data_IF_203868304871
#
_entry.id   IF_203868304871
#
_cell.length_a   1.000
_cell.length_b   1.000
_cell.length_c   1.000
_cell.angle_alpha   90.00
_cell.angle_beta   90.00
_cell.angle_gamma   90.00
#
_symmetry.space_group_name_H-M   'P 1'
#
loop_
_entity.id
_entity.type
_entity.pdbx_description
1 polymer ?
#
# COMPACT_ATOMS: atom_id res chain seq x y z
N UNK A 1 -5.97 -21.31 13.84
CA UNK A 1 -6.16 -20.11 12.51
C UNK A 1 -4.91 -19.85 11.18
N UNK A 2 -5.01 -20.49 10.56
CA UNK A 2 -3.85 -19.88 9.40
C UNK A 2 -4.29 -19.31 7.97
N UNK A 3 -3.75 -18.23 7.55
CA UNK A 3 -4.34 -17.62 6.68
C UNK A 3 -4.26 -17.59 5.81
N UNK A 4 -2.81 -19.04 5.76
CA UNK A 4 -2.56 -19.47 4.16
C UNK A 4 -3.62 -20.47 4.06
N UNK A 5 -4.10 -21.01 4.77
CA UNK A 5 -5.45 -22.04 4.34
C UNK A 5 -6.82 -21.50 3.52
N UNK A 6 -6.77 -20.09 3.14
CA UNK A 6 -8.01 -19.07 2.80
C UNK A 6 -7.37 -18.49 1.53
N UNK A 7 -6.53 -18.78 1.44
CA UNK A 7 -5.66 -17.40 -0.03
C UNK A 7 -6.40 -17.39 -1.17
N UNK A 8 -7.12 -18.37 -1.38
CA UNK A 8 -8.26 -18.60 -2.59
C UNK A 8 -9.58 -17.81 -2.19
N UNK A 9 -9.40 -17.19 -0.85
CA UNK A 9 -10.50 -15.67 -0.36
C UNK A 9 -10.55 -14.57 -0.75
N UNK A 10 -8.76 -14.46 -1.04
CA UNK A 10 -8.13 -13.16 -0.63
C UNK A 10 -8.79 -12.22 -2.03
N UNK A 11 -9.74 -11.44 -2.16
CA UNK A 11 -9.89 -9.89 -2.94
C UNK A 11 -9.36 -8.62 -2.65
N UNK A 12 -8.96 -8.14 -1.48
CA UNK A 12 -8.33 -6.71 -0.87
C UNK A 12 -7.45 -6.73 -1.08
N UNK A 13 -6.84 -5.20 -2.07
CA UNK A 13 -5.62 -5.01 -2.21
C UNK A 13 -4.56 -4.96 -1.21
N UNK A 14 -3.78 -5.46 -1.44
CA UNK A 14 -2.94 -5.71 -0.24
C UNK A 14 -1.32 -5.08 -0.37
N UNK A 15 -1.22 -4.17 0.76
CA UNK A 15 0.55 -3.78 1.15
C UNK A 15 0.91 -4.88 2.13
N UNK A 16 2.28 -5.61 1.48
CA UNK A 16 2.85 -6.48 2.47
C UNK A 16 4.62 -5.68 2.87
N UNK A 17 4.21 -5.59 4.06
CA UNK A 17 5.93 -5.28 4.66
C UNK A 17 6.75 -5.85 5.42
N UNK A 18 7.89 -5.97 5.40
CA UNK A 18 8.94 -7.14 6.22
C UNK A 18 10.15 -6.37 6.75
N UNK A 19 10.75 -6.96 7.20
CA UNK A 19 12.26 -6.29 7.45
C UNK A 19 12.81 -8.01 7.48
N UNK A 20 14.19 -7.80 6.85
CA UNK A 20 14.77 -9.14 6.40
C UNK A 20 15.77 -9.38 7.71
N UNK A 21 16.11 -8.75 8.35
CA UNK A 21 16.09 -9.16 9.67
C UNK A 21 15.25 -9.77 10.78
N UNK A 22 14.35 -9.66 10.80
CA UNK A 22 12.89 -10.44 11.34
C UNK A 22 12.93 -11.81 11.36
N UNK A 23 13.94 -11.99 12.65
CA UNK A 23 14.20 -13.56 13.05
C UNK A 23 13.04 -13.87 13.79
N UNK A 24 11.75 -13.46 14.22
CA UNK A 24 10.61 -14.15 14.80
C UNK A 24 9.53 -14.64 13.87
N UNK A 25 9.83 -13.60 12.40
CA UNK A 25 8.76 -13.95 10.94
C UNK A 25 9.77 -14.18 10.28
N UNK A 26 10.02 -15.35 9.65
CA UNK A 26 11.11 -15.11 8.01
C UNK A 26 10.37 -14.53 7.19
N UNK A 27 11.60 -13.73 6.57
CA UNK A 27 10.83 -13.02 5.15
C UNK A 27 10.05 -13.54 4.36
N UNK A 28 10.79 -14.93 3.67
CA UNK A 28 9.57 -16.01 3.45
C UNK A 28 8.11 -15.74 3.44
N UNK A 29 7.97 -15.41 4.88
CA UNK A 29 6.35 -15.47 5.07
C UNK A 29 5.64 -14.17 4.27
N UNK A 30 6.39 -13.49 4.22
CA UNK A 30 5.76 -11.98 3.77
C UNK A 30 5.97 -12.09 2.09
N UNK A 31 6.99 -12.79 1.42
CA UNK A 31 7.56 -12.97 0.04
C UNK A 31 6.32 -14.04 -0.26
N UNK A 32 5.81 -15.46 0.17
CA UNK A 32 4.48 -16.05 0.48
C UNK A 32 3.58 -15.52 -0.15
N UNK A 33 2.95 -14.39 0.81
CA UNK A 33 1.70 -13.79 0.74
C UNK A 33 1.68 -12.67 -0.54
N UNK A 34 2.79 -11.97 -0.92
CA UNK A 34 2.76 -10.90 -1.88
C UNK A 34 2.79 -12.25 -3.06
N UNK A 35 3.46 -13.38 -3.27
CA UNK A 35 3.71 -14.31 -4.76
C UNK A 35 1.79 -14.55 -4.58
N UNK A 36 1.14 -15.08 -3.65
CA UNK A 36 0.12 -15.71 -3.49
C UNK A 36 -0.87 -14.25 -3.94
N UNK A 37 -0.54 -13.34 -3.70
CA UNK A 37 -1.94 -11.69 -4.31
C UNK A 37 -1.18 -11.96 -5.63
N UNK A 38 -0.37 -11.72 -6.51
CA UNK A 38 0.20 -11.79 -7.45
C UNK A 38 -0.05 -12.95 -8.29
N UNK A 39 -0.34 -14.10 -8.07
CA UNK A 39 -0.72 -15.21 -8.92
C UNK A 39 -2.69 -14.97 -8.98
N UNK A 40 -3.16 -14.61 -8.01
CA UNK A 40 -4.63 -13.55 -8.10
C UNK A 40 -4.78 -12.96 -8.74
N UNK A 41 -4.01 -12.00 -9.16
CA UNK A 41 -3.72 -10.97 -9.94
C UNK A 41 -4.44 -9.53 -8.72
N UNK A 42 -4.65 -9.98 -7.84
CA UNK A 42 -5.04 -9.30 -6.21
C UNK A 42 -3.93 -7.66 -6.42
N UNK A 43 -4.34 -6.37 -6.39
CA UNK A 43 -3.22 -5.55 -6.33
C UNK A 43 -2.82 -5.63 -5.41
N UNK A 44 -1.24 -5.38 -4.97
CA UNK A 44 -0.27 -6.03 -4.44
C UNK A 44 0.42 -4.56 -4.36
N UNK A 45 1.30 -4.88 -2.87
CA UNK A 45 2.64 -4.07 -3.43
C UNK A 45 3.56 -4.88 -1.75
N UNK A 46 4.82 -4.99 -1.92
CA UNK A 46 5.84 -5.50 -1.29
C UNK A 46 6.80 -4.61 -0.78
N UNK A 47 6.94 -4.02 0.53
CA UNK A 47 7.65 -3.09 0.96
C UNK A 47 8.93 -3.83 2.07
N UNK A 48 10.21 -3.98 1.57
CA UNK A 48 11.11 -4.83 1.96
C UNK A 48 12.07 -3.73 3.00
N UNK A 49 12.60 -3.89 4.02
CA UNK A 49 13.34 -3.24 4.92
C UNK A 49 14.75 -4.34 5.08
N UNK A 50 16.10 -3.97 4.23
CA UNK A 50 16.71 -4.80 4.22
C UNK A 50 17.53 -5.13 5.72
N UNK A 51 17.56 -4.19 5.97
CA UNK A 51 18.62 -4.10 7.16
C UNK A 51 17.55 -3.11 8.58
N UNK A 52 16.20 -3.57 8.59
CA UNK A 52 15.38 -3.63 10.19
C UNK A 52 15.12 -4.78 10.76
N UNK A 53 14.34 -5.55 12.04
CA UNK A 53 13.84 -6.31 12.22
C UNK A 53 12.43 -6.75 12.51
N UNK A 54 12.13 -7.20 13.76
CA UNK A 54 10.69 -7.22 13.77
C UNK A 54 9.56 -6.15 13.69
N UNK A 55 10.53 -4.41 14.10
CA UNK A 55 9.76 -3.32 14.26
C UNK A 55 10.86 -2.30 12.85
N UNK A 56 10.68 -1.09 12.29
CA UNK A 56 10.36 -0.20 11.74
C UNK A 56 11.01 0.55 12.72
N UNK A 57 12.83 0.69 13.21
CA UNK A 57 13.20 1.59 13.92
C UNK A 57 14.17 2.68 13.74
N UNK A 58 14.64 2.92 12.59
CA UNK A 58 15.87 4.31 11.61
C UNK A 58 14.77 4.79 11.29
N UNK A 59 15.46 5.93 11.37
CA UNK A 59 14.15 7.15 11.46
C UNK A 59 14.02 7.31 10.19
N UNK A 60 14.74 7.31 8.75
CA UNK A 60 14.45 7.00 7.27
C UNK A 60 13.95 6.40 6.69
N UNK A 61 13.98 5.27 7.82
CA UNK A 61 12.85 3.93 7.03
C UNK A 61 11.78 3.68 7.67
N UNK A 62 11.31 4.75 8.59
CA UNK A 62 10.44 4.93 9.27
C UNK A 62 9.50 6.32 8.46
N UNK A 63 9.68 7.18 8.36
CA UNK A 63 9.52 8.35 7.43
C UNK A 63 8.88 6.92 6.05
N UNK A 64 9.57 6.34 5.61
CA UNK A 64 9.17 5.48 4.10
C UNK A 64 8.20 4.75 4.52
N UNK A 65 8.31 4.08 5.86
CA UNK A 65 6.76 3.09 6.06
C UNK A 65 5.57 4.02 6.62
N UNK A 66 5.70 5.14 6.76
CA UNK A 66 4.59 6.16 7.04
C UNK A 66 4.13 6.25 6.08
N UNK A 67 5.12 6.91 4.91
CA UNK A 67 4.67 7.27 3.39
C UNK A 67 4.06 5.99 2.67
N UNK A 68 4.39 5.05 2.72
CA UNK A 68 4.16 4.14 1.69
C UNK A 68 2.71 3.47 2.69
N UNK A 69 2.50 3.45 3.91
CA UNK A 69 1.02 3.12 4.60
C UNK A 69 0.15 4.31 4.54
N UNK A 70 0.29 5.51 3.89
CA UNK A 70 -0.69 6.55 4.04
C UNK A 70 -1.46 6.45 2.80
N UNK A 71 -0.07 6.53 1.87
CA UNK A 71 -0.71 6.43 0.22
C UNK A 71 -1.05 5.67 0.13
N UNK A 72 -0.83 4.00 0.53
CA UNK A 72 -1.51 2.93 0.30
C UNK A 72 -3.20 3.01 0.62
N UNK A 73 -3.38 3.68 1.85
CA UNK A 73 -4.56 3.82 2.43
C UNK A 73 -5.60 4.83 1.28
N UNK A 74 -4.31 6.01 1.18
CA UNK A 74 -5.17 7.07 0.49
C UNK A 74 -5.93 6.07 -1.02
N UNK A 75 -5.13 5.82 -1.43
CA UNK A 75 -5.46 5.06 -2.89
C UNK A 75 -6.82 3.86 -2.49
N UNK A 76 -7.25 3.45 -1.86
CA UNK A 76 -8.01 2.19 -1.81
C UNK A 76 -9.23 2.31 -0.69
N UNK A 77 -8.90 3.76 0.03
CA UNK A 77 -9.58 3.84 1.18
C UNK A 77 -10.27 5.52 1.13
N UNK A 78 -9.69 6.20 0.62
CA UNK A 78 -9.32 7.78 0.54
C UNK A 78 -10.83 7.99 -0.52
N UNK A 79 -12.28 7.26 -0.09
CA UNK A 79 -13.04 7.45 -1.32
C UNK A 79 -13.77 8.38 -1.95
N UNK A 80 -14.07 8.74 -3.35
CA UNK A 80 -14.60 9.37 -3.89
C UNK A 80 -14.93 11.02 -3.88
N UNK A 81 -14.45 11.24 -2.64
CA UNK A 81 -14.73 12.93 -2.58
C UNK A 81 -13.65 13.47 -3.05
N UNK A 82 -12.24 12.80 -3.51
CA UNK A 82 -11.53 13.92 -4.20
C UNK A 82 -10.82 13.43 -5.49
N UNK A 83 -12.16 12.40 -6.09
CA UNK A 83 -12.38 12.14 -7.35
C UNK A 83 -12.94 13.60 -7.69
N UNK A 84 -14.00 13.90 -6.91
CA UNK A 84 -15.32 14.71 -7.48
C UNK A 84 -14.36 16.36 -7.30
N UNK A 85 -13.25 16.45 -6.46
CA UNK A 85 -12.63 17.63 -6.65
C UNK A 85 -12.13 18.17 -7.48
N UNK A 86 -11.57 16.92 -8.63
CA UNK A 86 -10.05 16.65 -9.42
C UNK A 86 -11.17 17.17 -10.72
N UNK A 87 -12.06 17.16 -10.62
CA UNK A 87 -13.09 17.53 -11.68
C UNK A 87 -14.01 18.66 -11.91
N UNK A 88 -13.65 19.86 -11.28
CA UNK A 88 -14.46 20.63 -11.64
C UNK A 88 -13.31 21.26 -13.17
N UNK A 89 -14.11 21.72 -14.14
CA UNK A 89 -13.79 22.60 -15.26
C UNK A 89 -13.69 23.84 -14.17
N UNK A 90 -12.75 24.53 -14.25
CA UNK A 90 -11.88 26.00 -13.75
C UNK A 90 -12.90 26.54 -14.39
N UNK A 91 -13.51 27.34 -13.71
CA UNK A 91 -14.26 28.82 -14.38
C UNK A 91 -13.33 29.23 -15.01
N UNK A 92 -13.39 29.42 -16.10
CA UNK A 92 -12.21 29.92 -17.46
C UNK A 92 -13.31 30.51 -18.01
N UNK A 93 -13.08 32.26 -17.94
CA UNK A 93 -13.38 33.61 -18.57
C UNK A 93 -14.67 34.10 -18.98
N UNK A 94 -15.09 35.25 -18.31
CA UNK A 94 -16.12 36.06 -18.69
C UNK A 94 -14.82 37.14 -19.68
N UNK A 95 -15.12 37.28 -20.75
CA UNK A 95 -14.67 38.36 -21.25
C UNK A 95 -14.89 39.34 -21.31
N UNK A 96 -14.62 40.34 -20.67
CA UNK A 96 -15.14 41.82 -20.99
C UNK A 96 -14.50 42.66 -22.11
N UNK A 97 -15.07 42.81 -23.18
CA UNK A 97 -14.66 43.58 -24.39
C UNK A 97 -15.61 44.24 -24.59
N UNK A 98 -15.13 45.53 -24.74
CA UNK A 98 -15.89 46.84 -25.10
C UNK A 98 -16.59 46.70 -26.81
#
# INVERSE_FOLDING_TARGET
>A
HNPAAFVDRWTTPMLVIHGARDFRIPETQGLAAFTALQRQGIPSRYLRFPDENHWVLKPRNSLQWHREVLDWLDTWTGGSADRAASQRPGAGQAGTGK
#
